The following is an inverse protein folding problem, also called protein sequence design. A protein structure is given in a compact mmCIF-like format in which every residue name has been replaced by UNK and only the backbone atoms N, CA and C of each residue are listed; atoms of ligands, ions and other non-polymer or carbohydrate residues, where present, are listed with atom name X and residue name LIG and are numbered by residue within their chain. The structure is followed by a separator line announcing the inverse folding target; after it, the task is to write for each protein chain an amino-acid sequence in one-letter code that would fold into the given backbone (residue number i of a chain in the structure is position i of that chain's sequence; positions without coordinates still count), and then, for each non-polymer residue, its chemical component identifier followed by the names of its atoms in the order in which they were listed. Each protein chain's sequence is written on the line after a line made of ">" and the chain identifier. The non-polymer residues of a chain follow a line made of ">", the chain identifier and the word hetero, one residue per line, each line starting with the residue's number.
data_IF_902689278490
#
_entry.id   IF_902689278490
#
_cell.length_a   1.000
_cell.length_b   1.000
_cell.length_c   1.000
_cell.angle_alpha   90.00
_cell.angle_beta   90.00
_cell.angle_gamma   90.00
#
_symmetry.space_group_name_H-M   'P 1'
#
loop_
_entity.id
_entity.type
_entity.pdbx_description
1 polymer ?
#
# COMPACT_ATOMS: atom_id res chain seq x y z
N UNK A 1 33.30 -21.41 8.78
CA UNK A 1 32.43 -22.37 9.50
C UNK A 1 31.66 -22.57 7.80
N UNK A 2 30.74 -23.93 8.03
CA UNK A 2 30.42 -24.12 6.66
C UNK A 2 28.81 -24.64 7.06
N UNK A 3 27.67 -24.30 6.43
CA UNK A 3 26.61 -25.36 6.33
C UNK A 3 26.14 -25.89 4.76
N UNK A 4 26.39 -27.14 5.16
CA UNK A 4 26.27 -27.66 3.70
C UNK A 4 27.20 -27.20 2.34
N UNK A 5 26.99 -26.76 1.38
CA UNK A 5 28.09 -26.68 0.45
C UNK A 5 28.40 -24.92 0.81
N UNK A 6 27.72 -24.52 1.60
CA UNK A 6 28.07 -22.81 1.81
C UNK A 6 29.08 -22.70 2.55
N UNK A 7 29.89 -21.38 2.19
CA UNK A 7 31.05 -20.71 3.35
C UNK A 7 30.30 -19.79 3.94
N UNK A 8 30.10 -19.88 5.18
CA UNK A 8 29.80 -18.80 6.02
C UNK A 8 31.13 -17.35 6.24
N UNK A 9 30.56 -16.36 5.84
CA UNK A 9 31.24 -15.42 5.73
C UNK A 9 31.67 -14.38 7.04
N UNK A 10 30.07 -13.99 7.00
CA UNK A 10 29.32 -13.11 8.12
C UNK A 10 28.44 -13.15 8.28
N UNK A 11 27.65 -12.77 9.57
CA UNK A 11 26.54 -12.89 10.41
C UNK A 11 25.98 -11.66 9.60
N UNK A 12 24.68 -11.60 9.17
CA UNK A 12 23.94 -10.23 9.12
C UNK A 12 22.90 -9.83 10.05
N UNK A 13 21.98 -11.14 10.71
CA UNK A 13 21.53 -10.82 11.76
C UNK A 13 20.88 -11.75 12.54
N UNK A 14 20.53 -12.12 13.80
CA UNK A 14 19.83 -13.09 14.48
C UNK A 14 18.38 -12.58 15.06
N UNK A 15 17.58 -13.71 15.30
CA UNK A 15 16.19 -13.43 15.90
C UNK A 15 15.55 -14.64 16.59
N UNK A 16 14.35 -14.71 16.71
CA UNK A 16 13.50 -15.80 16.78
C UNK A 16 13.21 -16.76 16.17
N UNK A 17 13.41 -16.39 14.43
CA UNK A 17 13.09 -17.19 13.65
C UNK A 17 14.86 -17.93 12.86
N UNK A 18 15.78 -17.32 13.89
CA UNK A 18 17.08 -18.01 13.47
C UNK A 18 18.07 -17.00 13.06
N UNK A 19 18.85 -17.36 13.23
CA UNK A 19 20.70 -16.78 12.40
C UNK A 19 20.53 -16.45 10.55
N UNK A 20 20.87 -15.02 10.06
CA UNK A 20 20.99 -14.58 8.80
C UNK A 20 22.26 -14.55 8.26
N UNK A 21 23.07 -14.85 7.87
CA UNK A 21 24.49 -15.09 7.17
C UNK A 21 24.67 -15.30 5.86
N UNK A 22 25.98 -13.95 5.34
CA UNK A 22 26.21 -14.06 4.36
C UNK A 22 27.05 -14.90 4.14
N UNK A 23 26.85 -15.89 2.70
CA UNK A 23 27.75 -17.14 2.69
C UNK A 23 28.29 -16.77 1.08
N UNK A 24 29.27 -17.68 0.98
CA UNK A 24 29.92 -18.15 -0.65
C UNK A 24 29.12 -19.59 -1.07
N UNK A 25 28.12 -19.55 -2.25
CA UNK A 25 28.21 -20.19 -3.04
C UNK A 25 29.62 -20.61 -3.58
N UNK A 26 29.64 -21.43 -3.60
CA UNK A 26 31.25 -21.81 -4.22
C UNK A 26 30.92 -22.62 -5.76
N UNK A 27 29.81 -23.41 -5.86
CA UNK A 27 29.26 -23.75 -7.08
C UNK A 27 28.57 -23.17 -8.34
N UNK A 28 28.35 -21.41 -7.77
CA UNK A 28 27.93 -20.25 -8.67
C UNK A 28 28.68 -19.64 -8.44
N UNK A 29 29.88 -19.48 -7.92
CA UNK A 29 30.78 -18.42 -7.62
C UNK A 29 30.22 -17.06 -6.91
N UNK A 30 29.36 -17.25 -5.99
CA UNK A 30 28.52 -15.40 -6.08
C UNK A 30 27.94 -15.58 -4.35
N UNK A 31 27.87 -14.78 -3.85
CA UNK A 31 27.69 -14.49 -2.76
C UNK A 31 26.10 -15.08 -2.53
N UNK A 32 25.45 -15.07 -1.27
CA UNK A 32 24.24 -15.10 -0.75
C UNK A 32 24.18 -15.19 0.85
N UNK A 33 22.60 -14.75 1.45
CA UNK A 33 22.36 -14.77 2.44
C UNK A 33 21.25 -16.38 2.43
N UNK A 34 21.92 -16.46 3.87
CA UNK A 34 21.59 -17.70 4.46
C UNK A 34 20.26 -17.67 5.68
N UNK A 35 19.55 -17.72 5.93
CA UNK A 35 18.65 -17.88 7.58
C UNK A 35 18.37 -19.04 7.34
N UNK A 36 19.50 -19.54 8.91
CA UNK A 36 19.28 -20.58 9.24
C UNK A 36 18.39 -20.82 10.44
N UNK A 37 17.38 -21.93 10.36
CA UNK A 37 16.42 -21.60 11.63
C UNK A 37 16.76 -22.60 12.74
N UNK A 38 16.14 -22.07 13.70
CA UNK A 38 16.45 -22.84 15.18
C UNK A 38 16.06 -23.94 15.01
N UNK A 39 16.82 -24.86 15.61
CA UNK A 39 16.82 -26.35 15.69
C UNK A 39 15.43 -27.32 16.32
N UNK A 40 14.76 -26.46 17.34
CA UNK A 40 13.31 -26.76 17.90
C UNK A 40 12.45 -26.75 16.90
N UNK A 41 12.37 -25.45 15.40
CA UNK A 41 11.08 -25.26 14.76
C UNK A 41 11.97 -26.54 13.90
N UNK A 42 13.16 -27.03 13.61
CA UNK A 42 13.53 -27.84 12.63
C UNK A 42 13.50 -29.00 12.98
N UNK A 43 12.99 -29.17 14.24
CA UNK A 43 12.81 -30.56 14.68
C UNK A 43 10.83 -30.50 14.74
N UNK A 44 10.48 -29.67 14.86
CA UNK A 44 8.62 -29.84 14.19
C UNK A 44 8.23 -29.86 12.63
N UNK A 45 7.30 -31.67 12.53
CA UNK A 45 7.42 -31.78 11.35
C UNK A 45 6.35 -30.94 10.22
N UNK A 46 5.54 -30.74 11.55
CA UNK A 46 4.33 -29.87 11.34
C UNK A 46 4.60 -28.58 10.39
N UNK A 47 5.73 -28.03 11.43
CA UNK A 47 6.04 -26.80 10.95
C UNK A 47 7.44 -26.69 9.92
N UNK A 48 8.03 -27.61 9.82
CA UNK A 48 8.48 -28.27 8.53
C UNK A 48 7.82 -28.22 7.00
N UNK A 49 6.91 -28.94 7.36
CA UNK A 49 6.32 -28.96 6.02
C UNK A 49 5.37 -27.63 5.44
N UNK A 50 4.71 -26.83 6.94
CA UNK A 50 4.22 -25.72 6.37
C UNK A 50 5.02 -24.65 5.60
N UNK A 51 6.59 -24.58 6.22
CA UNK A 51 7.75 -23.70 6.13
C UNK A 51 8.34 -24.10 4.54
N UNK A 52 8.58 -25.65 4.12
CA UNK A 52 8.41 -25.49 2.72
C UNK A 52 7.52 -25.48 1.77
N UNK A 53 6.49 -25.24 1.96
CA UNK A 53 5.12 -24.49 1.25
C UNK A 53 5.32 -23.40 1.21
N UNK A 54 5.27 -22.78 2.02
CA UNK A 54 5.21 -21.69 1.99
C UNK A 54 6.38 -20.95 1.05
N UNK A 55 7.87 -21.02 1.58
CA UNK A 55 8.93 -21.26 0.56
C UNK A 55 9.04 -21.43 -0.90
N UNK A 56 8.02 -22.39 -1.11
CA UNK A 56 7.99 -23.34 -2.57
C UNK A 56 7.00 -21.92 -3.35
N UNK A 57 5.91 -21.45 -2.66
CA UNK A 57 5.11 -20.37 -3.04
C UNK A 57 5.91 -18.88 -3.30
N UNK A 58 7.04 -18.49 -1.83
CA UNK A 58 7.36 -17.75 -2.49
C UNK A 58 8.80 -17.48 -3.28
N UNK A 59 9.40 -19.04 -3.74
CA UNK A 59 10.40 -18.73 -4.78
C UNK A 59 10.07 -18.88 -5.98
N UNK A 60 8.60 -18.60 -6.37
CA UNK A 60 7.91 -18.11 -7.72
C UNK A 60 7.95 -16.86 -8.05
N UNK A 61 8.22 -16.41 -6.90
CA UNK A 61 8.19 -14.82 -6.81
C UNK A 61 9.32 -14.31 -7.93
N UNK A 62 9.31 -13.27 -8.67
CA UNK A 62 10.25 -12.61 -9.51
C UNK A 62 9.68 -11.43 -9.55
N UNK A 63 10.24 -10.31 -8.76
CA UNK A 63 10.08 -9.26 -8.91
C UNK A 63 11.61 -7.99 -8.80
N UNK A 64 11.72 -7.13 -9.42
CA UNK A 64 12.80 -6.26 -8.63
C UNK A 64 12.72 -5.67 -7.52
N UNK A 65 11.69 -5.80 -6.67
CA UNK A 65 11.13 -5.78 -5.50
C UNK A 65 11.37 -6.46 -4.01
N UNK A 66 11.40 -7.87 -4.61
CA UNK A 66 11.81 -8.69 -3.92
C UNK A 66 13.34 -9.46 -3.45
N UNK A 67 13.12 -9.84 -2.68
CA UNK A 67 14.26 -10.17 -2.34
C UNK A 67 14.08 -12.09 -3.26
N UNK A 68 14.84 -12.68 -3.99
CA UNK A 68 14.79 -13.96 -4.30
C UNK A 68 15.44 -15.11 -3.27
N UNK A 69 14.23 -16.03 -3.16
CA UNK A 69 14.73 -17.37 -2.57
C UNK A 69 15.18 -18.02 -4.23
N UNK A 70 16.31 -18.18 -4.07
CA UNK A 70 17.16 -19.87 -4.57
C UNK A 70 16.77 -21.10 -4.22
N UNK A 71 17.10 -21.27 -2.82
CA UNK A 71 16.58 -22.88 -2.16
C UNK A 71 16.19 -23.09 -0.80
N UNK A 72 15.09 -23.76 -0.41
CA UNK A 72 15.49 -24.66 1.00
C UNK A 72 16.29 -25.76 0.20
N UNK A 73 17.19 -25.94 1.52
CA UNK A 73 17.66 -27.13 2.15
C UNK A 73 18.14 -27.52 3.36
N UNK A 74 18.07 -28.87 3.48
CA UNK A 74 17.99 -29.69 4.55
C UNK A 74 19.56 -30.27 4.67
N UNK A 75 20.58 -30.49 6.03
CA UNK A 75 21.53 -30.92 6.23
C UNK A 75 21.64 -31.26 7.61
N UNK A 76 21.90 -31.93 8.25
CA UNK A 76 22.62 -32.38 9.06
C UNK A 76 21.50 -31.79 9.98
N UNK A 77 20.32 -31.88 10.35
CA UNK A 77 18.84 -32.01 11.00
C UNK A 77 18.90 -30.46 11.31
N UNK A 78 19.54 -29.66 10.61
CA UNK A 78 19.59 -28.19 10.19
C UNK A 78 18.82 -27.77 8.89
N UNK A 79 17.72 -26.79 9.04
CA UNK A 79 16.82 -26.34 7.59
C UNK A 79 17.21 -24.93 7.26
N UNK A 80 17.55 -24.70 6.21
CA UNK A 80 18.18 -23.37 5.43
C UNK A 80 17.38 -23.03 4.52
N UNK A 81 17.30 -21.47 4.78
CA UNK A 81 16.88 -21.17 3.26
C UNK A 81 17.87 -19.81 2.60
N UNK A 82 18.48 -20.48 1.10
CA UNK A 82 19.53 -19.98 0.55
C UNK A 82 18.67 -18.40 -0.33
N UNK A 83 19.02 -17.57 0.05
CA UNK A 83 18.44 -16.12 -0.61
C UNK A 83 19.40 -14.98 -1.20
N UNK A 84 18.77 -14.09 -1.91
CA UNK A 84 19.89 -12.63 -2.37
C UNK A 84 20.13 -12.47 -1.33
N UNK A 85 21.65 -12.21 -1.52
CA UNK A 85 22.33 -11.24 -0.41
C UNK A 85 21.88 -9.59 -1.20
N UNK A 86 21.13 -8.61 -0.23
CA UNK A 86 21.16 -7.60 -0.58
C UNK A 86 21.71 -6.88 0.04
N UNK A 87 22.56 -6.08 -1.24
CA UNK A 87 24.09 -5.07 -0.79
C UNK A 87 23.45 -3.84 -0.14
N UNK A 88 22.64 -3.79 1.02
CA UNK A 88 22.03 -1.83 1.38
C UNK A 88 22.24 -2.20 2.89
N UNK A 89 21.34 -1.35 2.95
CA UNK A 89 21.05 -1.06 4.61
C UNK A 89 19.32 -1.43 4.86
N UNK A 90 18.85 -1.38 6.13
CA UNK A 90 17.34 -1.57 6.55
C UNK A 90 17.15 -0.29 6.27
N UNK A 91 16.03 0.01 6.19
CA UNK A 91 14.88 1.06 5.90
C UNK A 91 15.00 1.56 7.58
N UNK A 92 15.20 1.15 8.71
CA UNK A 92 15.41 1.50 10.26
C UNK A 92 16.70 2.15 10.51
N UNK A 93 17.90 2.15 9.79
CA UNK A 93 18.97 3.11 9.92
C UNK A 93 18.42 4.27 9.40
N UNK A 94 17.42 4.39 8.15
CA UNK A 94 17.20 5.73 7.89
C UNK A 94 16.27 6.24 8.79
N UNK A 95 15.51 5.53 8.76
CA UNK A 95 13.97 6.67 9.69
C UNK A 95 14.56 6.83 11.47
N UNK A 96 16.00 6.71 11.52
CA UNK A 96 16.88 6.77 13.10
C UNK A 96 17.43 8.24 12.44
N UNK A 97 17.94 8.63 11.51
CA UNK A 97 18.23 9.78 10.55
C UNK A 97 17.65 10.79 10.85
N UNK A 98 16.48 10.45 10.87
CA UNK A 98 15.09 11.43 11.10
C UNK A 98 13.99 11.04 9.97
N UNK A 99 13.32 12.43 10.08
CA UNK A 99 11.83 12.03 9.33
C UNK A 99 12.31 12.28 7.93
N UNK A 100 11.88 11.73 6.91
CA UNK A 100 11.87 11.59 5.33
C UNK A 100 11.33 12.75 4.62
N UNK A 101 12.04 12.97 3.51
CA UNK A 101 11.58 14.18 2.58
C UNK A 101 9.87 13.41 1.62
N UNK A 102 8.75 13.91 1.44
CA UNK A 102 7.20 13.30 1.00
C UNK A 102 8.01 12.73 -0.25
N UNK A 103 8.72 12.96 -1.54
CA UNK A 103 8.83 12.35 -2.66
C UNK A 103 9.99 11.23 -2.12
N UNK A 104 11.10 11.40 -1.39
CA UNK A 104 11.82 9.74 -1.40
C UNK A 104 10.79 9.11 -0.56
N UNK A 105 9.81 9.31 0.61
CA UNK A 105 9.35 8.11 1.24
C UNK A 105 7.96 8.18 0.22
N UNK A 106 7.44 8.47 -0.66
CA UNK A 106 6.48 7.92 -1.87
C UNK A 106 7.37 7.29 -2.37
N UNK A 107 8.53 7.20 -3.24
CA UNK A 107 9.47 6.67 -3.84
C UNK A 107 9.59 5.27 -3.24
N UNK A 108 10.07 5.28 -2.09
CA UNK A 108 10.18 3.49 -1.31
C UNK A 108 8.81 3.10 -0.93
N UNK A 109 7.85 3.93 -0.43
CA UNK A 109 6.54 3.14 -0.44
C UNK A 109 6.07 2.53 -1.48
N UNK A 110 5.89 3.20 -2.92
CA UNK A 110 5.40 2.97 -4.16
C UNK A 110 6.12 1.13 -4.72
N UNK A 111 7.24 1.45 -4.58
CA UNK A 111 8.44 0.38 -4.41
C UNK A 111 7.50 -0.88 -3.54
N UNK A 112 7.60 -0.28 -2.28
CA UNK A 112 6.94 -1.92 -1.36
C UNK A 112 5.59 -2.58 -1.88
N UNK A 113 4.52 -1.40 -1.72
CA UNK A 113 3.50 -1.39 -2.97
C UNK A 113 3.50 -2.51 -3.69
N UNK A 114 4.35 -2.49 -4.87
CA UNK A 114 4.74 -3.15 -6.07
C UNK A 114 5.55 -4.67 -5.61
N UNK A 115 6.16 -4.70 -4.94
CA UNK A 115 6.11 -5.97 -4.31
C UNK A 115 5.39 -6.95 -3.40
N UNK A 116 4.79 -5.89 -2.36
CA UNK A 116 3.51 -6.69 -1.83
C UNK A 116 2.24 -7.15 -3.11
N UNK A 117 2.15 -6.32 -3.93
CA UNK A 117 0.82 -6.61 -4.91
C UNK A 117 1.18 -7.91 -5.58
N UNK A 118 2.60 -7.89 -5.81
CA UNK A 118 3.04 -8.95 -6.77
C UNK A 118 2.79 -10.59 -5.88
N UNK A 119 3.32 -10.59 -4.73
CA UNK A 119 3.02 -11.27 -3.87
C UNK A 119 1.53 -11.70 -3.37
N UNK A 120 0.85 -10.98 -3.00
CA UNK A 120 -1.12 -11.11 -3.32
C UNK A 120 -1.21 -11.57 -4.36
N UNK A 121 -1.01 -10.85 -5.60
CA UNK A 121 -1.35 -11.66 -6.79
C UNK A 121 -1.15 -13.31 -6.81
N UNK A 122 -0.03 -13.84 -6.21
CA UNK A 122 0.76 -15.25 -6.13
C UNK A 122 0.16 -16.03 -4.80
N UNK A 123 -1.11 -15.09 -3.88
CA UNK A 123 -2.29 -15.87 -3.01
C UNK A 123 -0.94 -15.74 -1.66
N UNK A 124 0.17 -14.49 -1.64
CA UNK A 124 0.89 -14.77 -0.28
C UNK A 124 0.36 -13.59 0.44
N UNK A 125 0.15 -13.29 1.59
CA UNK A 125 0.17 -12.42 2.33
C UNK A 125 1.47 -12.08 3.10
N UNK A 126 2.24 -10.84 3.49
CA UNK A 126 3.72 -11.04 4.18
C UNK A 126 3.36 -11.05 5.72
N UNK A 127 2.56 -10.60 6.03
CA UNK A 127 2.38 -10.61 7.54
C UNK A 127 3.20 -9.65 8.66
N UNK A 128 4.31 -9.44 7.77
CA UNK A 128 5.50 -8.94 9.14
C UNK A 128 6.27 -7.81 8.17
N UNK A 129 5.42 -7.14 7.32
CA UNK A 129 5.60 -5.82 6.65
C UNK A 129 6.52 -4.84 8.09
N UNK A 130 7.59 -4.18 8.07
CA UNK A 130 8.30 -3.79 8.85
C UNK A 130 9.22 -3.01 8.77
N UNK A 131 10.25 -1.66 9.07
CA UNK A 131 11.37 -1.26 8.29
C UNK A 131 12.66 -2.46 8.19
N UNK A 132 12.86 -3.03 9.33
CA UNK A 132 14.27 -4.25 9.34
C UNK A 132 14.01 -5.25 8.16
N UNK A 133 12.18 -5.32 7.78
CA UNK A 133 12.66 -6.17 6.23
C UNK A 133 12.43 -5.65 5.58
N UNK A 134 12.71 -4.49 5.07
CA UNK A 134 12.52 -3.14 3.72
C UNK A 134 14.27 -2.78 3.89
N UNK A 135 15.32 -2.95 2.75
CA UNK A 135 16.42 -3.01 2.44
C UNK A 135 16.63 -1.57 1.49
N UNK A 136 17.40 -1.04 1.84
CA UNK A 136 17.40 0.18 0.62
C UNK A 136 19.04 -0.26 -0.04
N UNK A 137 19.14 0.10 -1.45
CA UNK A 137 20.17 -0.39 -1.97
C UNK A 137 20.73 0.76 -2.62
N UNK A 138 21.68 0.89 -3.22
CA UNK A 138 21.82 1.74 -4.22
C UNK A 138 20.84 1.42 -5.96
N UNK A 139 20.52 0.21 -5.72
CA UNK A 139 19.58 -0.45 -6.99
C UNK A 139 17.95 -0.21 -6.98
N UNK A 140 17.80 0.40 -5.69
CA UNK A 140 16.67 0.38 -5.31
C UNK A 140 16.00 -0.26 -4.14
N UNK A 141 14.78 -0.73 -3.98
CA UNK A 141 13.95 -1.30 -2.29
C UNK A 141 13.77 -2.61 -2.71
N UNK A 142 14.37 -3.59 -1.64
CA UNK A 142 13.81 -5.21 -1.66
C UNK A 142 13.61 -5.03 -0.29
N UNK A 143 12.03 -5.96 -0.84
CA UNK A 143 11.31 -6.56 0.56
C UNK A 143 11.65 -7.90 0.65
N UNK A 144 12.07 -8.00 2.31
CA UNK A 144 12.49 -9.49 2.94
C UNK A 144 11.50 -10.30 3.45
N UNK A 145 12.14 -11.82 3.20
CA UNK A 145 11.23 -12.67 4.23
C UNK A 145 9.11 -12.68 3.73
N UNK A 146 8.93 -12.84 2.78
CA UNK A 146 7.52 -12.99 2.12
C UNK A 146 7.04 -13.89 2.63
N UNK A 147 5.85 -13.64 4.36
CA UNK A 147 4.65 -14.79 4.31
C UNK A 147 5.83 -16.27 5.23
N UNK A 148 7.26 -16.75 5.24
CA UNK A 148 7.31 -17.82 5.87
C UNK A 148 7.36 -17.66 7.29
N UNK A 149 7.25 -16.65 7.86
CA UNK A 149 7.56 -16.38 9.27
C UNK A 149 6.67 -16.52 10.41
N UNK A 150 5.44 -16.52 9.77
CA UNK A 150 3.94 -16.22 10.22
C UNK A 150 2.69 -17.41 10.74
N UNK A 151 2.39 -18.14 9.31
CA UNK A 151 1.61 -19.06 9.14
C UNK A 151 1.88 -20.40 9.94
N UNK A 152 3.00 -20.42 10.78
CA UNK A 152 3.31 -21.42 11.73
C UNK A 152 2.31 -22.02 13.03
N UNK A 153 1.40 -21.01 13.37
CA UNK A 153 0.38 -21.48 14.00
C UNK A 153 -1.22 -21.22 14.17
N UNK A 154 -2.07 -21.80 13.60
CA UNK A 154 -3.10 -21.77 13.56
C UNK A 154 -3.96 -22.07 14.74
N UNK A 155 -2.71 -21.86 15.63
CA UNK A 155 -3.46 -21.76 17.23
C UNK A 155 -2.61 -20.88 17.95
N UNK A 156 -1.81 -19.81 16.61
CA UNK A 156 -1.05 -18.48 17.90
C UNK A 156 -2.18 -17.92 18.08
N UNK A 157 -2.95 -17.80 18.92
CA UNK A 157 -2.71 -16.92 20.21
C UNK A 157 -1.71 -16.05 20.12
N UNK A 158 -1.32 -15.15 20.51
CA UNK A 158 -0.38 -14.56 20.93
C UNK A 158 -0.38 -15.58 22.55
N UNK A 159 0.69 -16.37 22.23
CA UNK A 159 1.32 -17.34 23.15
C UNK A 159 2.06 -16.64 24.33
N UNK A 160 1.66 -15.74 25.06
CA UNK A 160 2.20 -15.21 26.25
C UNK A 160 2.90 -16.52 26.69
N UNK A 161 4.45 -16.49 26.17
CA UNK A 161 5.05 -17.57 26.79
C UNK A 161 5.09 -17.22 28.39
N UNK A 162 5.37 -18.70 29.54
CA UNK A 162 4.90 -18.00 30.32
C UNK A 162 5.76 -16.95 31.40
N UNK A 163 6.45 -16.91 30.25
CA UNK A 163 7.95 -15.44 30.67
C UNK A 163 7.07 -14.27 30.31
N UNK A 164 5.97 -13.80 29.57
CA UNK A 164 5.56 -12.64 29.07
C UNK A 164 5.88 -11.80 27.98
N UNK A 165 6.78 -12.82 27.23
CA UNK A 165 7.52 -12.19 25.61
C UNK A 165 6.64 -12.43 24.73
N UNK A 166 6.23 -11.61 24.01
CA UNK A 166 5.82 -11.31 22.94
C UNK A 166 6.63 -11.56 21.73
N UNK A 167 6.46 -12.58 20.72
CA UNK A 167 7.22 -12.74 19.76
C UNK A 167 7.40 -11.83 18.70
N UNK A 168 7.86 -11.06 18.80
CA UNK A 168 7.77 -10.03 17.32
C UNK A 168 8.16 -8.55 17.70
N UNK A 169 7.73 -7.26 16.88
CA UNK A 169 7.64 -6.06 17.98
C UNK A 169 5.72 -5.78 16.71
N UNK A 170 5.26 -5.79 18.00
CA UNK A 170 3.50 -5.62 17.78
C UNK A 170 3.44 -4.31 17.27
N UNK A 171 4.42 -3.08 16.86
CA UNK A 171 4.08 -1.78 16.65
C UNK A 171 3.84 -2.07 15.41
N UNK A 172 4.15 -2.85 14.05
CA UNK A 172 3.62 -2.97 12.79
C UNK A 172 2.57 -3.82 12.56
N UNK A 173 2.07 -5.15 13.76
CA UNK A 173 0.91 -5.84 13.67
C UNK A 173 -0.35 -4.72 12.95
N UNK A 174 -0.90 -5.46 11.91
CA UNK A 174 -2.58 -4.53 12.10
C UNK A 174 -3.32 -5.43 13.15
N UNK A 175 -4.78 -4.52 13.63
CA UNK A 175 -5.71 -4.47 14.16
C UNK A 175 -6.46 -6.08 14.24
N UNK A 176 -6.13 -6.35 13.35
CA UNK A 176 -6.62 -8.15 12.90
C UNK A 176 -5.87 -9.14 13.51
N UNK A 177 -4.62 -8.81 13.27
CA UNK A 177 -3.49 -9.56 13.71
C UNK A 177 -3.22 -9.57 15.32
N UNK A 178 -3.45 -8.33 15.67
CA UNK A 178 -3.31 -8.43 17.57
C UNK A 178 -4.55 -9.05 17.85
N UNK A 179 -5.58 -8.86 17.29
CA UNK A 179 -7.08 -9.42 17.56
C UNK A 179 -7.04 -10.77 17.88
N UNK A 180 -6.00 -11.98 16.62
CA UNK A 180 -5.68 -13.33 16.35
C UNK A 180 -6.95 -13.36 15.17
N UNK A 181 -7.51 -12.00 14.83
CA UNK A 181 -8.65 -12.66 13.17
C UNK A 181 -7.64 -12.52 12.26
N UNK A 182 -8.59 -13.60 11.16
CA UNK A 182 -8.06 -13.63 9.75
C UNK A 182 -7.47 -12.41 9.03
N UNK A 183 -6.08 -12.81 8.59
CA UNK A 183 -5.33 -11.69 8.11
C UNK A 183 -5.68 -11.85 6.01
N UNK A 184 -5.34 -10.95 6.07
CA UNK A 184 -5.61 -10.79 4.14
C UNK A 184 -4.48 -9.90 3.86
N UNK A 185 -4.42 -9.64 2.45
CA UNK A 185 -4.04 -8.30 1.73
C UNK A 185 -3.59 -7.11 2.29
N UNK A 186 -5.47 -6.90 2.99
CA UNK A 186 -5.43 -5.17 3.47
C UNK A 186 -4.30 -5.30 4.75
N UNK A 187 -4.19 -6.28 5.64
CA UNK A 187 -3.14 -6.75 6.88
C UNK A 187 -2.09 -5.71 6.50
N UNK A 188 -1.38 -6.28 5.47
CA UNK A 188 0.10 -5.38 4.70
C UNK A 188 0.02 -4.48 4.48
N UNK A 189 -1.07 -4.01 3.58
CA UNK A 189 -1.27 -2.43 3.89
C UNK A 189 -1.41 -2.03 4.92
N UNK A 190 -1.89 -2.17 5.95
CA UNK A 190 -2.25 -1.53 7.51
C UNK A 190 -0.40 -1.51 8.02
N UNK A 191 0.25 -2.26 8.27
CA UNK A 191 1.52 -2.39 8.31
C UNK A 191 2.40 -1.76 7.67
N UNK A 192 2.18 -1.46 5.77
CA UNK A 192 3.05 -0.47 5.44
C UNK A 192 2.37 0.81 5.73
N UNK A 193 1.54 1.28 6.17
CA UNK A 193 0.73 2.09 6.83
C UNK A 193 1.56 2.72 7.65
N UNK A 194 2.09 1.79 8.42
CA UNK A 194 2.95 2.50 10.16
C UNK A 194 4.11 2.69 9.71
N UNK A 195 4.51 1.95 8.53
CA UNK A 195 6.29 2.36 7.97
C UNK A 195 6.03 3.67 7.65
N UNK A 196 4.90 3.61 6.21
CA UNK A 196 5.15 5.41 5.64
C UNK A 196 4.60 6.11 6.81
N UNK A 197 3.91 6.08 7.94
CA UNK A 197 4.02 7.35 9.00
C UNK A 197 5.14 7.66 9.98
N UNK A 198 5.68 6.49 10.00
CA UNK A 198 7.09 6.36 10.57
C UNK A 198 8.06 7.14 9.66
N UNK A 199 8.14 7.00 8.22
CA UNK A 199 8.99 7.46 7.63
C UNK A 199 8.68 8.78 7.44
N UNK A 200 7.63 9.32 7.40
CA UNK A 200 7.20 11.09 7.45
C UNK A 200 7.78 11.25 9.04
N UNK A 201 6.89 10.79 10.25
CA UNK A 201 7.15 11.42 11.11
C UNK A 201 8.47 11.23 12.26
N UNK A 202 9.10 10.63 11.73
CA UNK A 202 10.75 9.88 12.57
C UNK A 202 10.07 9.12 13.69
N UNK A 203 9.17 9.10 13.81
CA UNK A 203 8.32 7.84 15.31
C UNK A 203 7.11 7.22 14.61
N UNK A 204 6.86 6.04 15.77
CA UNK A 204 5.73 5.19 15.30
C UNK A 204 4.54 5.98 15.80
N UNK A 205 3.44 5.80 14.80
CA UNK A 205 1.72 6.06 15.35
C UNK A 205 1.19 5.31 16.77
N UNK A 206 1.80 4.32 16.71
CA UNK A 206 1.16 3.64 18.18
C UNK A 206 2.57 3.05 18.70
N UNK A 207 2.51 3.70 19.99
CA UNK A 207 3.30 3.18 20.70
C UNK A 207 3.00 2.94 22.41
N UNK A 208 4.15 2.35 23.14
CA UNK A 208 3.35 2.35 24.38
C UNK A 208 5.19 1.42 25.45
N UNK A 209 4.89 1.56 26.89
CA UNK A 209 5.35 0.97 27.73
C UNK A 209 5.75 -0.24 27.50
N UNK A 210 4.41 -0.87 27.08
CA UNK A 210 3.93 -2.50 27.10
C UNK A 210 4.05 -3.11 25.64
N UNK A 211 4.22 -3.76 25.24
CA UNK A 211 3.61 -5.14 24.02
C UNK A 211 2.28 -4.70 23.93
N UNK A 212 1.34 -5.17 24.80
CA UNK A 212 0.15 -4.91 25.52
C UNK A 212 -0.56 -3.29 25.21
N UNK A 213 0.27 -2.24 25.55
CA UNK A 213 -0.40 -1.32 25.21
C UNK A 213 -0.40 -0.40 24.51
N UNK A 214 0.53 -1.04 23.09
CA UNK A 214 0.48 -0.98 21.98
C UNK A 214 -0.41 -1.71 21.30
N UNK A 215 -0.50 -3.03 21.32
CA UNK A 215 -1.68 -3.90 20.89
C UNK A 215 -2.87 -3.14 21.10
N UNK A 216 -3.28 -2.44 22.00
CA UNK A 216 -4.70 -1.83 23.26
C UNK A 216 -4.47 -0.79 22.00
N UNK A 217 -3.33 0.33 21.52
CA UNK A 217 -3.44 1.36 20.73
C UNK A 217 -3.73 0.87 19.47
N UNK A 218 -2.88 0.06 19.01
CA UNK A 218 -3.73 -0.22 17.77
C UNK A 218 -4.65 -0.86 16.86
N UNK A 219 -5.45 -1.13 18.14
CA UNK A 219 -6.92 -1.53 17.83
C UNK A 219 -7.82 -1.03 17.79
N UNK A 220 -7.52 0.49 18.77
CA UNK A 220 -8.60 1.54 19.11
C UNK A 220 -8.25 2.78 19.34
N UNK A 221 -7.32 3.20 18.68
CA UNK A 221 -6.48 4.44 19.03
C UNK A 221 -6.34 5.06 17.81
N UNK A 222 -6.78 5.86 17.08
CA UNK A 222 -6.78 6.56 16.20
C UNK A 222 -5.24 7.68 15.93
N UNK A 223 -4.25 7.19 14.99
CA UNK A 223 -2.74 7.73 15.42
C UNK A 223 -2.82 9.17 15.50
N UNK A 224 -2.10 9.60 15.66
CA UNK A 224 -1.59 11.30 15.70
C UNK A 224 -1.51 12.14 14.57
N UNK A 225 -2.15 13.29 13.92
CA UNK A 225 -2.08 13.68 12.63
C UNK A 225 -0.48 13.82 12.39
N UNK A 226 -0.08 13.90 10.55
CA UNK A 226 1.17 13.93 10.39
C UNK A 226 0.89 15.21 9.90
N UNK A 227 2.11 16.47 10.44
CA UNK A 227 2.64 17.85 10.34
C UNK A 227 3.74 17.79 9.38
N UNK A 228 3.23 19.22 8.90
CA UNK A 228 4.37 19.19 7.70
C UNK A 228 4.46 18.01 6.47
N UNK A 229 3.59 17.24 5.91
CA UNK A 229 2.80 16.12 5.37
C UNK A 229 1.81 17.62 4.26
N UNK A 230 1.66 16.96 2.70
CA UNK A 230 0.82 17.35 2.14
C UNK A 230 -0.45 16.81 2.71
N UNK A 231 -1.82 18.06 2.87
CA UNK A 231 -3.11 17.18 2.92
C UNK A 231 -3.66 15.64 2.57
N UNK A 232 -3.25 15.99 0.90
CA UNK A 232 -3.13 14.11 0.14
C UNK A 232 -2.84 12.99 0.24
N UNK A 233 -1.28 13.66 1.17
CA UNK A 233 -0.51 12.58 1.65
C UNK A 233 -1.13 11.93 2.70
N UNK A 234 -1.26 12.86 3.90
CA UNK A 234 -1.77 12.32 5.11
C UNK A 234 -3.08 11.51 4.92
N UNK A 235 -3.98 12.41 4.04
CA UNK A 235 -5.09 11.08 3.90
C UNK A 235 -4.90 9.77 2.92
N UNK A 236 -3.60 9.23 2.47
CA UNK A 236 -3.45 8.27 2.22
C UNK A 236 -2.67 7.74 2.96
N UNK A 237 -2.09 7.85 3.99
CA UNK A 237 -1.87 7.27 5.26
C UNK A 237 -2.86 7.06 6.40
N UNK A 238 -3.66 8.07 6.39
CA UNK A 238 -4.84 7.77 7.19
C UNK A 238 -5.81 6.90 6.77
N UNK A 239 -5.91 6.39 5.45
CA UNK A 239 -6.89 5.35 4.70
C UNK A 239 -6.27 3.76 5.15
N UNK A 240 -4.60 4.04 4.94
CA UNK A 240 -3.71 2.87 5.08
C UNK A 240 -3.72 2.42 6.58
N UNK A 241 -4.04 3.22 7.71
CA UNK A 241 -4.19 3.22 8.79
C UNK A 241 -5.42 3.04 9.46
N UNK A 242 -6.37 2.99 8.78
CA UNK A 242 -7.97 2.65 8.90
C UNK A 242 -7.91 1.09 9.85
N UNK A 243 -8.98 1.12 10.98
CA UNK A 243 -8.93 0.22 11.81
C UNK A 243 -9.47 -1.03 11.19
N UNK A 244 -10.59 -1.00 10.50
CA UNK A 244 -11.58 -1.82 9.67
C UNK A 244 -11.17 -1.81 8.68
N UNK A 245 -10.48 -3.08 8.00
CA UNK A 245 -10.14 -3.76 7.01
C UNK A 245 -10.59 -3.40 5.38
N UNK A 246 -11.83 -3.30 5.47
CA UNK A 246 -12.77 -2.52 4.34
C UNK A 246 -12.83 -0.80 3.98
N UNK A 247 -12.53 -0.61 5.07
CA UNK A 247 -12.14 0.85 5.35
C UNK A 247 -10.74 1.68 3.98
N UNK A 248 -9.90 0.32 4.26
CA UNK A 248 -8.11 0.65 3.51
C UNK A 248 -8.51 0.66 2.26
N UNK A 249 -7.11 0.75 1.67
CA UNK A 249 -7.07 0.80 0.09
C UNK A 249 -7.51 -1.19 0.49
N UNK A 250 -7.94 -1.76 -0.66
CA UNK A 250 -8.65 -3.11 -0.87
C UNK A 250 -6.97 -3.94 -1.72
N UNK A 251 -6.12 -3.57 -1.97
CA UNK A 251 -5.52 -3.70 -2.60
C UNK A 251 -3.78 -2.90 -3.03
N UNK A 252 -2.65 -2.94 -2.74
CA UNK A 252 -1.05 -2.16 -2.43
C UNK A 252 -0.73 -2.12 -4.41
N UNK A 253 -1.92 -2.01 -5.35
CA UNK A 253 -2.05 -1.20 -6.40
C UNK A 253 -2.61 -0.49 -6.52
N UNK A 254 -4.13 -0.30 -5.68
CA UNK A 254 -4.78 1.04 -5.26
C UNK A 254 -4.04 1.98 -4.28
N UNK A 255 -3.19 1.69 -3.65
CA UNK A 255 -2.26 2.66 -2.23
C UNK A 255 -1.32 3.02 -3.37
N UNK A 256 -0.27 2.19 -4.89
CA UNK A 256 0.56 2.65 -5.55
C UNK A 256 -0.29 3.79 -6.43
N UNK A 257 -1.77 3.45 -6.76
CA UNK A 257 -1.79 4.70 -7.79
C UNK A 257 -2.44 5.68 -7.28
N UNK A 258 -2.88 5.74 -6.05
CA UNK A 258 -2.84 7.35 -4.99
C UNK A 258 -1.88 7.67 -4.77
N UNK A 259 -0.40 7.14 -4.74
CA UNK A 259 0.72 7.56 -4.72
C UNK A 259 0.94 8.16 -5.44
N UNK A 260 0.97 7.43 -6.94
CA UNK A 260 1.27 7.96 -7.90
C UNK A 260 0.89 9.73 -8.37
N UNK A 261 -0.58 9.53 -8.10
CA UNK A 261 -0.73 10.77 -8.02
C UNK A 261 -0.17 11.97 -7.33
N UNK A 262 0.07 11.90 -6.12
CA UNK A 262 0.04 12.69 -4.91
C UNK A 262 1.75 13.23 -5.56
N UNK A 263 2.86 12.24 -6.34
CA UNK A 263 4.06 12.46 -6.38
C UNK A 263 3.91 13.28 -8.04
N UNK A 264 3.02 12.99 -8.72
CA UNK A 264 3.02 13.81 -10.34
C UNK A 264 2.54 15.06 -9.58
N UNK A 265 1.76 15.33 -8.90
CA UNK A 265 1.26 16.87 -8.67
C UNK A 265 2.58 17.42 -7.87
N UNK A 266 3.33 17.00 -7.04
CA UNK A 266 4.17 17.60 -6.38
C UNK A 266 5.68 17.93 -7.27
N UNK A 267 5.79 16.90 -8.44
CA UNK A 267 6.52 16.91 -9.13
C UNK A 267 6.27 18.53 -10.02
N UNK A 268 5.40 18.46 -10.98
CA UNK A 268 4.45 19.16 -11.47
C UNK A 268 4.38 20.87 -10.45
N UNK A 269 4.30 20.93 -9.46
CA UNK A 269 4.50 22.13 -8.59
C UNK A 269 5.92 22.59 -9.04
N UNK A 270 7.04 21.89 -9.08
CA UNK A 270 8.58 22.74 -8.79
C UNK A 270 9.25 22.54 -10.10
N UNK A 271 8.39 22.44 -11.41
CA UNK A 271 8.42 22.82 -13.19
C UNK A 271 7.34 23.14 -12.64
N UNK A 272 7.32 24.95 -12.96
CA UNK A 272 6.38 26.15 -13.02
C UNK A 272 5.95 26.14 -15.10
N UNK A 273 5.09 25.59 -15.21
CA UNK A 273 4.69 25.79 -16.95
C UNK A 273 3.10 25.30 -15.90
N UNK A 274 2.66 25.79 -15.86
CA UNK A 274 1.06 25.81 -15.32
C UNK A 274 0.48 25.68 -16.61
N UNK A 275 -0.20 23.97 -17.25
CA UNK A 275 -1.26 23.94 -18.65
C UNK A 275 -1.76 24.90 -18.16
N UNK A 276 -2.35 25.28 -19.58
CA UNK A 276 -3.80 26.68 -20.06
C UNK A 276 -4.89 26.10 -19.13
N UNK A 277 -5.21 26.96 -18.40
CA UNK A 277 -6.40 26.94 -17.73
C UNK A 277 -7.49 26.35 -18.34
N UNK A 278 -8.48 24.85 -17.66
CA UNK A 278 -8.62 24.25 -18.45
C UNK A 278 -10.39 24.18 -17.75
N UNK A 279 -10.34 25.54 -17.41
CA UNK A 279 -11.89 25.53 -16.50
C UNK A 279 -12.18 25.15 -15.24
N UNK A 280 -13.40 24.75 -14.81
CA UNK A 280 -13.54 24.49 -13.53
C UNK A 280 -14.04 22.67 -13.65
N UNK A 281 -13.72 22.24 -12.58
CA UNK A 281 -14.17 20.97 -12.34
C UNK A 281 -15.27 20.84 -10.97
N UNK A 282 -15.92 19.82 -11.41
CA UNK A 282 -16.55 19.42 -9.70
C UNK A 282 -16.57 17.97 -9.39
N UNK A 283 -16.19 17.61 -8.46
CA UNK A 283 -15.67 16.17 -7.99
C UNK A 283 -16.70 16.18 -7.17
N UNK A 284 -17.87 14.72 -7.19
CA UNK A 284 -19.07 14.72 -6.45
C UNK A 284 -18.69 13.34 -5.73
N UNK A 285 -17.97 12.66 -4.26
CA UNK A 285 -17.61 12.02 -3.73
C UNK A 285 -18.19 11.83 -2.54
N UNK A 286 -18.18 10.42 -1.53
CA UNK A 286 -18.53 10.57 -0.29
C UNK A 286 -17.51 10.60 0.56
N UNK A 287 -16.32 9.55 -0.66
CA UNK A 287 -14.79 9.61 0.49
C UNK A 287 -13.86 10.26 0.12
N UNK A 288 -13.17 11.11 1.41
CA UNK A 288 -12.76 12.15 1.33
C UNK A 288 -11.00 12.03 0.67
N UNK A 289 -11.22 10.47 0.70
CA UNK A 289 -9.60 10.24 -0.08
C UNK A 289 -9.50 10.36 -1.08
N UNK A 290 -10.80 9.79 -1.84
CA UNK A 290 -11.19 9.93 -3.18
C UNK A 290 -11.43 11.33 -3.77
N UNK A 291 -12.15 12.19 -2.69
CA UNK A 291 -12.00 13.83 -3.64
C UNK A 291 -10.63 14.35 -3.66
N UNK A 292 -9.87 13.90 -2.56
CA UNK A 292 -8.78 14.74 -2.61
C UNK A 292 -7.63 14.15 -3.65
N UNK A 293 -7.95 12.93 -4.54
CA UNK A 293 -6.95 12.09 -4.83
C UNK A 293 -7.89 12.89 -6.31
N UNK A 294 -8.74 12.93 -6.65
CA UNK A 294 -9.53 13.42 -8.17
C UNK A 294 -9.43 15.13 -8.13
N UNK A 295 -9.20 15.83 -7.18
CA UNK A 295 -8.65 17.09 -6.64
C UNK A 295 -7.30 17.46 -7.04
N UNK A 296 -6.66 16.45 -6.73
CA UNK A 296 -4.95 16.45 -7.13
C UNK A 296 -5.03 16.14 -9.05
N UNK A 297 -5.17 15.30 -9.07
CA UNK A 297 -5.16 14.98 -10.32
C UNK A 297 -5.59 15.98 -11.17
N UNK A 298 -6.86 16.32 -10.85
CA UNK A 298 -7.61 17.93 -12.11
C UNK A 298 -6.63 19.18 -11.81
N UNK A 299 -6.23 19.21 -10.69
CA UNK A 299 -5.52 20.40 -10.12
C UNK A 299 -3.52 20.37 -11.51
N UNK A 300 -3.92 19.29 -11.34
CA UNK A 300 -2.22 19.01 -11.99
C UNK A 300 -2.63 19.24 -14.00
N UNK A 301 -3.71 18.96 -14.00
CA UNK A 301 -4.38 19.08 -15.41
C UNK A 301 -4.85 20.37 -15.79
N UNK A 302 -4.49 21.69 -14.72
CA UNK A 302 -5.00 22.82 -14.78
C UNK A 302 -6.17 23.35 -14.67
N UNK A 303 -7.35 22.20 -14.08
CA UNK A 303 -8.85 22.78 -13.31
C UNK A 303 -8.56 23.37 -12.08
N UNK A 304 -9.64 24.39 -11.92
CA UNK A 304 -9.81 24.63 -10.75
C UNK A 304 -10.70 24.11 -10.36
N UNK A 305 -10.63 23.20 -8.85
CA UNK A 305 -11.83 22.22 -8.38
C UNK A 305 -12.85 22.67 -7.15
N UNK A 306 -14.32 22.59 -7.55
CA UNK A 306 -15.16 22.90 -6.60
C UNK A 306 -15.34 21.13 -6.25
N UNK A 307 -15.78 20.82 -4.98
CA UNK A 307 -16.11 19.69 -3.90
C UNK A 307 -17.38 19.73 -3.83
N UNK A 308 -17.72 18.21 -3.99
CA UNK A 308 -19.25 18.04 -3.06
C UNK A 308 -19.30 16.65 -2.45
N UNK A 309 -19.30 16.80 -0.99
CA UNK A 309 -19.35 15.17 0.05
C UNK A 309 -21.01 14.31 -0.18
N UNK A 310 -21.64 15.49 -1.40
CA UNK A 310 -22.79 14.00 -2.24
C UNK A 310 -23.18 14.87 -2.61
N UNK A 311 -24.41 13.90 -3.67
CA UNK A 311 -25.30 14.45 -4.63
C UNK A 311 -26.20 16.11 -4.33
N UNK A 312 -26.52 16.32 -3.15
CA UNK A 312 -27.31 17.36 -3.07
C UNK A 312 -26.48 18.46 -2.84
N UNK A 313 -25.13 18.64 -2.91
CA UNK A 313 -24.40 19.72 -2.99
C UNK A 313 -24.12 19.72 -4.26
N UNK A 314 -23.57 18.55 -4.87
CA UNK A 314 -23.81 18.78 -5.82
C UNK A 314 -24.23 19.15 -6.63
N UNK A 315 -25.65 19.06 -6.68
CA UNK A 315 -26.65 20.03 -7.64
C UNK A 315 -26.78 21.26 -7.22
N UNK A 316 -26.60 21.34 -5.74
CA UNK A 316 -26.61 23.28 -5.54
C UNK A 316 -25.39 23.56 -6.12
N UNK A 317 -24.16 22.87 -6.70
CA UNK A 317 -23.19 23.50 -7.42
C UNK A 317 -23.63 23.81 -9.04
N UNK A 318 -24.16 22.50 -9.68
CA UNK A 318 -24.52 22.98 -10.97
C UNK A 318 -25.62 23.44 -10.90
N UNK A 319 -26.51 23.91 -10.09
CA UNK A 319 -27.46 25.49 -10.02
C UNK A 319 -26.91 26.87 -10.24
N UNK A 320 -26.19 26.95 -9.80
CA UNK A 320 -25.06 28.22 -9.83
C UNK A 320 -24.08 28.55 -10.65
N UNK A 321 -23.57 27.42 -11.17
CA UNK A 321 -22.03 27.61 -11.74
C UNK A 321 -22.23 26.78 -12.86
N UNK A 322 -21.24 26.95 -13.91
CA UNK A 322 -20.74 26.31 -14.83
C UNK A 322 -19.30 25.12 -14.77
N UNK A 323 -19.09 23.98 -15.09
CA UNK A 323 -18.45 23.02 -15.16
C UNK A 323 -17.53 22.72 -16.35
N UNK A 324 -16.19 22.77 -16.76
CA UNK A 324 -16.00 22.31 -18.11
C UNK A 324 -15.48 20.40 -17.81
N UNK A 325 -15.49 20.02 -15.89
CA UNK A 325 -15.71 18.79 -16.39
C UNK A 325 -16.38 18.43 -15.10
N UNK A 326 -17.07 17.23 -14.84
CA UNK A 326 -17.88 16.87 -13.89
C UNK A 326 -17.20 14.91 -13.63
N UNK A 327 -17.14 14.96 -12.32
CA UNK A 327 -16.65 13.62 -11.78
C UNK A 327 -17.70 13.44 -11.07
N UNK A 328 -18.40 12.06 -10.67
CA UNK A 328 -19.04 11.70 -9.54
C UNK A 328 -18.97 10.50 -9.21
N UNK A 329 -19.04 9.73 -8.25
CA UNK A 329 -19.29 8.76 -7.67
C UNK A 329 -20.97 8.17 -7.86
N UNK A 330 -20.97 7.18 -8.34
CA UNK A 330 -22.49 6.37 -7.83
C UNK A 330 -23.00 6.13 -6.98
N UNK A 331 -22.25 5.86 -6.13
CA UNK A 331 -22.44 5.73 -4.27
C UNK A 331 -22.25 7.02 -3.79
N UNK A 332 -23.15 7.70 -3.54
CA UNK A 332 -23.20 8.55 -2.84
C UNK A 332 -24.31 8.54 -1.60
N UNK A 333 -24.23 9.63 -0.01
CA UNK A 333 -25.47 9.11 0.60
C UNK A 333 -26.64 10.64 0.26
N UNK A 334 -27.54 10.36 0.63
CA UNK A 334 -28.68 11.66 0.60
C UNK A 334 -29.39 11.81 -1.22
N UNK A 335 -28.54 11.96 -2.23
CA UNK A 335 -28.76 11.93 -3.71
C UNK A 335 -27.38 11.33 -4.08
N UNK A 336 -27.77 9.82 -4.74
CA UNK A 336 -26.82 9.58 -4.97
C UNK A 336 -26.14 9.83 -6.60
N UNK A 337 -25.18 8.99 -7.07
CA UNK A 337 -24.31 9.75 -8.26
C UNK A 337 -25.86 9.50 -9.65
N UNK A 338 -27.07 8.73 -9.71
CA UNK A 338 -27.95 8.31 -10.78
C UNK A 338 -28.65 9.85 -10.53
N UNK A 339 -29.30 9.95 -9.30
CA UNK A 339 -29.92 11.61 -8.96
C UNK A 339 -29.05 13.09 -9.60
N UNK A 340 -27.92 12.61 -9.37
CA UNK A 340 -27.14 13.87 -10.15
C UNK A 340 -27.04 13.57 -11.43
N UNK A 341 -26.61 12.45 -11.89
CA UNK A 341 -26.95 12.66 -13.59
C UNK A 341 -28.45 13.18 -14.03
N UNK A 342 -29.84 12.36 -13.60
CA UNK A 342 -30.70 12.90 -14.07
C UNK A 342 -30.95 14.70 -13.85
N UNK A 343 -30.41 15.35 -12.93
CA UNK A 343 -30.33 16.21 -13.08
C UNK A 343 -29.42 16.76 -14.04
N UNK A 344 -28.25 16.56 -14.47
CA UNK A 344 -27.20 17.11 -15.57
C UNK A 344 -28.50 17.17 -16.96
N UNK A 345 -29.17 15.80 -17.13
CA UNK A 345 -29.51 15.26 -18.16
C UNK A 345 -31.15 16.50 -18.66
N UNK A 346 -31.55 16.99 -17.45
CA UNK A 346 -32.69 17.81 -17.48
C UNK A 346 -32.09 19.67 -17.01
N UNK A 347 -31.16 19.76 -16.65
CA UNK A 347 -30.76 21.38 -16.87
C UNK A 347 -29.59 21.79 -17.90
N UNK A 348 -30.87 22.39 -18.72
CA UNK A 348 -30.35 23.43 -20.12
C UNK A 348 -29.13 24.07 -20.26
N UNK A 349 -29.42 24.55 -19.13
CA UNK A 349 -28.25 26.40 -18.75
C UNK A 349 -27.10 26.05 -17.88
N UNK A 350 -26.96 25.18 -17.64
CA UNK A 350 -25.38 24.69 -16.10
C UNK A 350 -24.67 23.21 -16.29
N UNK A 351 -25.20 22.76 -17.56
CA UNK A 351 -24.71 21.15 -17.94
C UNK A 351 -23.36 21.40 -18.24
N UNK A 352 -22.77 20.59 -17.33
CA UNK A 352 -20.94 20.28 -17.66
C UNK A 352 -20.52 19.88 -18.82
N UNK A 353 -19.84 20.63 -19.56
CA UNK A 353 -19.49 20.02 -20.87
C UNK A 353 -18.81 18.60 -20.61
N UNK A 354 -18.06 18.35 -19.98
CA UNK A 354 -17.87 16.87 -19.57
C UNK A 354 -18.16 16.05 -18.28
N UNK A 355 -18.67 14.97 -18.13
CA UNK A 355 -19.40 14.40 -17.43
C UNK A 355 -19.16 12.76 -17.11
N UNK A 356 -18.05 12.48 -16.35
CA UNK A 356 -17.12 10.99 -15.55
C UNK A 356 -18.11 10.50 -14.41
N UNK A 357 -18.29 8.93 -14.11
CA UNK A 357 -18.93 8.42 -13.11
C UNK A 357 -17.42 7.86 -12.94
N UNK A 358 -17.07 8.06 -11.18
CA UNK A 358 -16.08 7.30 -10.27
C UNK A 358 -17.00 6.09 -10.31
N UNK A 359 -16.02 4.92 -10.22
CA UNK A 359 -16.75 3.79 -9.57
C UNK A 359 -15.69 2.37 -9.26
N UNK A 360 -16.18 1.78 -8.06
CA UNK A 360 -15.28 0.60 -7.75
C UNK A 360 -15.91 -0.75 -8.23
N UNK A 361 -17.30 -0.40 -9.11
CA UNK A 361 -17.67 -1.64 -9.77
C UNK A 361 -17.10 -2.21 -11.51
N UNK A 362 -16.76 -3.07 -11.33
CA UNK A 362 -15.73 -3.78 -12.35
C UNK A 362 -16.74 -4.27 -14.18
N UNK A 363 -16.83 -3.46 -15.25
CA UNK A 363 -17.81 -3.79 -15.77
C UNK A 363 -18.80 -3.31 -15.79
N UNK A 364 -19.19 -1.67 -15.21
CA UNK A 364 -20.53 -1.22 -15.15
C UNK A 364 -20.97 -0.90 -16.75
N UNK A 365 -21.97 -1.09 -17.00
CA UNK A 365 -22.91 -0.88 -18.11
C UNK A 365 -23.78 -0.06 -18.15
N UNK A 366 -23.79 1.26 -18.77
CA UNK A 366 -24.64 2.74 -18.29
C UNK A 366 -25.88 2.30 -19.48
N UNK A 367 -26.66 1.97 -19.20
CA UNK A 367 -28.07 2.32 -19.92
C UNK A 367 -27.92 3.42 -20.99
N UNK A 368 -29.09 3.19 -22.22
CA UNK A 368 -28.89 4.12 -23.45
C UNK A 368 -29.09 5.56 -22.69
N UNK A 369 -29.99 5.99 -22.24
CA UNK A 369 -30.09 7.46 -21.72
C UNK A 369 -29.01 7.57 -20.89
N UNK A 370 -28.41 7.04 -20.19
CA UNK A 370 -26.97 7.65 -19.40
C UNK A 370 -25.83 7.45 -20.54
N UNK A 371 -25.73 6.92 -20.97
CA UNK A 371 -24.37 6.96 -22.49
C UNK A 371 -24.54 8.66 -22.78
N UNK A 372 -25.80 8.91 -23.13
CA UNK A 372 -26.01 10.14 -23.64
C UNK A 372 -25.50 11.20 -22.94
N UNK A 373 -25.20 11.24 -21.54
CA UNK A 373 -24.83 12.21 -20.39
C UNK A 373 -23.33 12.11 -19.94
N UNK A 374 -23.19 10.72 -20.13
CA UNK A 374 -21.80 10.27 -19.57
C UNK A 374 -20.54 9.98 -20.71
N UNK A 375 -19.60 10.78 -20.50
CA UNK A 375 -18.64 10.92 -21.45
C UNK A 375 -17.79 9.59 -21.34
N UNK A 376 -17.29 8.89 -19.83
CA UNK A 376 -16.87 8.46 -19.64
C UNK A 376 -17.12 7.99 -18.15
N UNK A 377 -16.32 6.64 -17.99
CA UNK A 377 -16.17 5.71 -16.32
C UNK A 377 -14.18 5.77 -15.85
N UNK A 378 -14.79 6.26 -15.28
CA UNK A 378 -13.59 6.49 -14.67
C UNK A 378 -13.51 4.92 -13.19
N UNK A 379 -12.39 4.20 -13.48
CA UNK A 379 -12.16 3.17 -12.07
C UNK A 379 -11.63 3.10 -11.47
N UNK A 380 -12.37 3.42 -9.84
CA UNK A 380 -11.14 2.71 -8.59
C UNK A 380 -10.21 1.90 -8.54
N UNK A 381 -9.13 2.18 -8.35
CA UNK A 381 -8.00 3.22 -7.98
C UNK A 381 -8.19 4.03 -9.54
N UNK A 382 -8.29 5.28 -8.95
CA UNK A 382 -7.85 6.22 -10.01
C UNK A 382 -6.39 6.34 -10.48
N UNK A 383 -7.00 6.64 -12.05
CA UNK A 383 -4.77 6.72 -12.59
C UNK A 383 -5.23 7.79 -13.68
N UNK A 384 -4.20 8.66 -12.88
CA UNK A 384 -4.10 9.98 -14.18
C UNK A 384 -3.91 10.17 -15.52
N UNK A 385 -3.18 8.75 -15.93
CA UNK A 385 -3.16 8.76 -17.54
C UNK A 385 -4.81 8.31 -17.92
N UNK A 386 -5.51 7.41 -17.19
CA UNK A 386 -6.74 7.42 -17.57
C UNK A 386 -7.94 8.51 -17.92
N UNK A 387 -7.71 9.32 -16.59
CA UNK A 387 -8.58 10.68 -16.33
C UNK A 387 -7.74 11.56 -17.25
N UNK A 388 -7.21 11.78 -17.79
CA UNK A 388 -6.28 12.68 -18.79
C UNK A 388 -6.70 12.30 -20.33
N UNK A 389 -6.38 10.67 -20.67
CA UNK A 389 -7.16 10.08 -21.53
C UNK A 389 -8.14 10.79 -22.06
N UNK A 390 -9.14 10.51 -21.09
CA UNK A 390 -11.10 11.16 -21.11
C UNK A 390 -11.30 12.18 -21.09
N UNK A 391 -10.19 13.16 -20.93
CA UNK A 391 -10.56 14.67 -20.67
C UNK A 391 -9.80 15.28 -22.28
N UNK A 392 -8.47 14.69 -23.00
CA UNK A 392 -7.95 14.85 -23.91
C UNK A 392 -8.95 14.52 -24.86
N UNK A 393 -10.01 12.84 -24.65
CA UNK A 393 -10.53 12.82 -25.57
C UNK A 393 -11.84 13.68 -25.78
N UNK A 394 -12.23 13.89 -24.97
CA UNK A 394 -13.57 14.97 -24.92
C UNK A 394 -13.27 16.26 -25.94
N UNK A 395 -11.86 17.18 -25.60
CA UNK A 395 -12.03 18.35 -26.04
C UNK A 395 -11.55 18.05 -27.69
N UNK A 396 -10.71 16.90 -28.10
CA UNK A 396 -10.73 16.58 -29.77
C UNK A 396 -12.37 16.30 -30.20
N UNK A 397 -13.22 16.72 -30.02
CA UNK A 397 -14.69 15.76 -30.13
C UNK A 397 -15.19 17.10 -30.27
N UNK A 398 -14.87 18.16 -29.57
CA UNK A 398 -15.88 20.15 -30.21
C UNK A 398 -14.67 20.08 -30.99
#
# INVERSE_FOLDING_TARGET
>A
MKIGQYELLSQLGAGGMGQVWRAMDPRLAREVAIKILPEALAADSEFRARFLREARVAARLNHPHIATIYSVEEQDDAMFLVMEVVDGAPLTNAIAAGPMGEARAIEIVRQVASAIQEAHAAGIVHRDIKPDNIMLSSRGVKVLDFGIARDLAPHAEPRMTQAGMILGTPAYMSPEQAQGRAIAASSDIFSLGVVFYEMLAGRQPFGGDTAIAVMVQLMSIAHPPLRGVTPALSAIVDRCLEKQPAARFQSARELDAALAIVYATAAARATVVLPPAQGRALVADDDPTSRLLFRAALEELGYQVDEAVDGAEAVRHLKTRHYAAMITDLLMPRLDGWEVLDFVRTAHKHRPEHVFVATTIRNLRLSEADQGVVDGIVSKPIRIEELREFLDSATATS
#
